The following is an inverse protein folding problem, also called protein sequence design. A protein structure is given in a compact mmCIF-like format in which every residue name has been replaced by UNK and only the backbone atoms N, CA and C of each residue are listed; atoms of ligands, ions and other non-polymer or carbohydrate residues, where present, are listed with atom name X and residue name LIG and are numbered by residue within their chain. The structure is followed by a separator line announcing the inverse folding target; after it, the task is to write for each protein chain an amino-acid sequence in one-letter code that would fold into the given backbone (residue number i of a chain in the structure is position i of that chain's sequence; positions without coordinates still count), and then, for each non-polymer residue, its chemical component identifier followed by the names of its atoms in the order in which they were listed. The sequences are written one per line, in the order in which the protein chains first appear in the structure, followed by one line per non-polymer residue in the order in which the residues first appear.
data_IF_471628283483
#
_entry.id   IF_471628283483
#
_cell.length_a   1.000
_cell.length_b   1.000
_cell.length_c   1.000
_cell.angle_alpha   90.00
_cell.angle_beta   90.00
_cell.angle_gamma   90.00
#
_symmetry.space_group_name_H-M   'P 1'
#
loop_
_entity.id
_entity.type
_entity.pdbx_description
1 polymer ?
#
# COMPACT_ATOMS: atom_id res chain seq x y z
N UNK A 1 8.12 -8.58 -0.30
CA UNK A 1 8.83 -7.93 -1.51
C UNK A 1 7.79 -6.82 -2.14
N UNK A 2 7.64 -5.73 -1.99
CA UNK A 2 6.48 -4.64 -3.16
C UNK A 2 7.10 -4.55 -4.57
N UNK A 3 6.34 -4.68 -5.54
CA UNK A 3 6.72 -4.43 -7.18
C UNK A 3 5.96 -3.40 -7.45
N UNK A 4 6.39 -2.25 -7.74
CA UNK A 4 5.81 -1.24 -7.97
C UNK A 4 5.21 -1.20 -9.79
N UNK A 5 4.10 -0.77 -9.92
CA UNK A 5 3.11 -1.32 -10.82
C UNK A 5 2.55 0.02 -11.68
N UNK A 6 2.32 0.45 -13.18
CA UNK A 6 2.10 1.09 -13.33
C UNK A 6 0.68 0.99 -14.40
N UNK A 7 -0.93 1.12 -13.90
CA UNK A 7 -2.05 0.79 -14.60
C UNK A 7 -2.98 2.04 -14.76
N UNK A 8 -3.60 2.30 -15.46
CA UNK A 8 -4.75 3.16 -15.83
C UNK A 8 -4.41 4.27 -15.51
N UNK A 9 -3.17 4.75 -15.54
CA UNK A 9 -2.63 5.82 -15.53
C UNK A 9 -2.25 6.48 -13.97
N UNK A 10 -2.08 5.40 -13.06
CA UNK A 10 -1.73 5.69 -11.24
C UNK A 10 -0.58 4.79 -11.54
N UNK A 11 0.26 4.51 -10.47
CA UNK A 11 1.49 4.11 -9.74
C UNK A 11 0.75 3.30 -8.27
N UNK A 12 0.83 2.42 -8.22
CA UNK A 12 0.49 1.49 -6.92
C UNK A 12 1.97 0.72 -7.13
N UNK A 13 1.62 -0.45 -5.66
CA UNK A 13 2.37 -1.48 -5.06
C UNK A 13 1.91 -2.34 -5.34
N UNK A 14 2.55 -3.60 -5.68
CA UNK A 14 1.59 -5.30 -5.36
C UNK A 14 2.72 -6.08 -5.05
N UNK A 15 2.38 -7.12 -4.10
CA UNK A 15 2.85 -8.08 -3.60
C UNK A 15 2.79 -9.18 -4.54
N UNK A 16 3.40 -10.67 -4.07
CA UNK A 16 2.95 -11.90 -4.83
C UNK A 16 1.99 -12.27 -4.79
N UNK A 17 0.85 -11.79 -4.05
CA UNK A 17 -0.22 -12.50 -3.65
C UNK A 17 -1.39 -11.84 -4.79
N UNK A 18 -1.43 -10.41 -4.53
CA UNK A 18 -1.73 -9.98 -6.19
C UNK A 18 -2.83 -8.37 -5.05
N UNK A 19 -2.12 -8.24 -3.83
CA UNK A 19 -2.33 -7.53 -2.97
C UNK A 19 -2.40 -5.97 -3.55
N UNK A 20 -2.87 -4.88 -3.16
CA UNK A 20 -2.46 -3.67 -4.17
C UNK A 20 -2.52 -2.39 -3.30
N UNK A 21 -0.95 -1.77 -3.11
CA UNK A 21 -0.88 -0.48 -1.84
C UNK A 21 -0.96 0.78 -2.54
N UNK A 22 -0.90 1.75 -1.77
CA UNK A 22 -0.54 2.66 -2.29
C UNK A 22 0.66 3.45 -2.35
N UNK A 23 1.44 2.74 -0.85
CA UNK A 23 2.77 2.92 -0.27
C UNK A 23 3.55 1.71 -0.22
N UNK A 24 4.97 1.76 -0.37
CA UNK A 24 5.84 1.05 -0.02
C UNK A 24 6.39 1.80 1.08
N UNK A 25 5.92 0.63 2.54
CA UNK A 25 6.67 1.43 3.73
C UNK A 25 8.03 0.57 3.96
N UNK A 26 9.06 0.06 2.97
CA UNK A 26 10.21 -0.12 3.31
C UNK A 26 11.11 1.05 2.75
N UNK A 27 10.48 2.16 2.19
CA UNK A 27 10.84 3.64 1.57
C UNK A 27 10.28 4.79 2.52
N UNK A 28 11.70 5.14 2.81
CA UNK A 28 11.19 6.18 3.94
C UNK A 28 10.86 7.31 3.77
N UNK A 29 10.47 7.87 1.92
CA UNK A 29 9.85 8.79 1.45
C UNK A 29 8.31 8.30 1.35
N UNK A 30 7.67 7.20 1.30
CA UNK A 30 6.51 6.63 1.18
C UNK A 30 6.11 6.33 2.80
N UNK A 31 6.99 5.91 3.45
CA UNK A 31 6.38 5.92 4.63
C UNK A 31 6.19 7.40 5.42
N UNK A 32 7.14 8.53 4.81
CA UNK A 32 6.47 9.68 5.56
C UNK A 32 4.94 10.45 4.87
N UNK A 33 4.69 9.74 3.45
CA UNK A 33 3.58 10.18 2.47
C UNK A 33 2.69 9.19 3.27
N UNK A 34 2.39 8.08 3.59
CA UNK A 34 1.64 6.91 4.06
C UNK A 34 1.31 8.00 6.03
N UNK A 35 2.36 8.45 6.55
CA UNK A 35 2.11 9.10 7.85
C UNK A 35 1.26 10.08 7.80
N UNK A 36 1.32 10.93 7.22
CA UNK A 36 0.62 12.14 6.52
C UNK A 36 -0.96 11.57 5.46
N UNK A 37 -1.11 10.64 4.82
CA UNK A 37 -2.38 10.08 4.48
C UNK A 37 -3.24 9.26 5.31
N UNK A 38 -4.13 10.18 5.94
CA UNK A 38 -5.17 9.25 7.08
C UNK A 38 -6.16 8.85 6.32
N UNK A 39 -6.54 8.80 4.84
CA UNK A 39 -7.41 8.59 4.26
C UNK A 39 -6.57 6.74 3.99
N UNK A 40 -5.70 6.50 3.77
CA UNK A 40 -4.89 5.51 3.46
C UNK A 40 -4.48 4.58 4.86
N UNK A 41 -4.23 5.36 6.05
CA UNK A 41 -4.25 4.46 7.60
C UNK A 41 -5.48 4.27 7.98
N UNK A 42 -6.90 4.99 7.68
CA UNK A 42 -8.37 4.47 7.97
C UNK A 42 -8.41 3.13 6.82
N UNK A 43 -7.90 3.37 5.75
CA UNK A 43 -8.50 2.31 4.63
C UNK A 43 -7.57 0.50 5.08
N UNK A 44 -6.65 1.07 5.89
CA UNK A 44 -5.38 0.26 6.46
C UNK A 44 -6.03 -0.63 7.80
N UNK A 45 -6.84 0.12 8.27
CA UNK A 45 -7.14 -0.05 9.73
C UNK A 45 -8.41 -1.25 9.12
N UNK A 46 -9.03 -0.79 8.27
CA UNK A 46 -10.53 -1.24 8.21
C UNK A 46 -10.50 -2.21 7.14
N UNK A 47 -9.44 -2.89 6.87
CA UNK A 47 -9.41 -3.76 5.60
C UNK A 47 -9.55 -5.51 6.26
N UNK A 48 -9.85 -6.28 6.13
CA UNK A 48 -10.11 -7.85 6.70
C UNK A 48 -9.11 -8.38 6.08
N UNK A 49 -8.35 -7.89 5.03
CA UNK A 49 -7.27 -8.67 4.03
C UNK A 49 -6.47 -9.09 5.15
N UNK A 50 -6.46 -10.26 5.37
CA UNK A 50 -5.68 -11.27 6.31
C UNK A 50 -3.94 -11.57 5.63
N UNK A 51 -4.60 -11.41 4.34
CA UNK A 51 -3.06 -12.04 3.52
C UNK A 51 -1.94 -10.46 3.31
N UNK A 52 -2.43 -9.77 3.65
CA UNK A 52 -1.80 -8.04 3.35
C UNK A 52 -0.20 -8.31 3.70
N UNK A 53 0.88 -7.72 3.49
CA UNK A 53 2.07 -7.99 3.80
C UNK A 53 1.94 -6.48 4.34
N UNK A 54 2.50 -6.80 5.74
CA UNK A 54 3.04 -5.65 6.62
C UNK A 54 4.30 -4.30 5.82
N UNK A 55 4.45 -4.55 5.13
CA UNK A 55 5.66 -3.26 4.34
C UNK A 55 4.73 -2.42 3.40
N UNK A 56 3.26 -2.96 3.43
CA UNK A 56 2.47 -2.11 2.21
C UNK A 56 1.23 -1.21 3.32
N UNK A 57 1.21 -0.09 2.37
CA UNK A 57 0.59 0.85 3.26
C UNK A 57 -0.94 1.64 2.18
N UNK A 58 -1.53 1.69 2.74
CA UNK A 58 -2.95 2.34 1.70
C UNK A 58 -3.83 0.93 0.98
N UNK A 59 -3.98 -0.39 1.60
CA UNK A 59 -4.33 -1.19 0.78
C UNK A 59 -5.31 -0.56 -0.35
N UNK A 60 -5.84 -1.45 -1.12
CA UNK A 60 -6.78 -0.64 -2.32
C UNK A 60 -7.22 -2.58 -2.43
N UNK A 61 -8.75 -2.64 -1.85
CA UNK A 61 -9.36 -4.30 -1.98
C UNK A 61 -10.00 -3.84 -3.34
#
# INVERSE_FOLDING_TARGET
MLIMKFENGKWFYTDNIGNKYQYDLTDPSDQLSYKIDVDAQMRDQLSLNLTRDKNGGGIYE
#
